data_IF_087136109809
#
_entry.id   IF_087136109809
#
_cell.length_a   1.000
_cell.length_b   1.000
_cell.length_c   1.000
_cell.angle_alpha   90.00
_cell.angle_beta   90.00
_cell.angle_gamma   90.00
#
_symmetry.space_group_name_H-M   'P 1'
#
loop_
_entity.id
_entity.type
_entity.pdbx_description
1 polymer ?
#
# COMPACT_ATOMS: atom_id res chain seq x y z
N UNK A 1 -9.43 -11.88 15.45
CA UNK A 1 -10.22 -11.16 16.98
C UNK A 1 -10.55 -10.20 16.22
N UNK A 2 -12.11 -10.14 16.09
CA UNK A 2 -13.04 -8.52 16.08
C UNK A 2 -13.21 -7.66 16.96
N UNK A 3 -12.16 -7.86 18.59
CA UNK A 3 -12.10 -6.60 19.40
C UNK A 3 -11.20 -6.11 18.58
N UNK A 4 -10.15 -6.06 17.60
CA UNK A 4 -8.66 -5.64 17.16
C UNK A 4 -9.42 -4.67 16.27
N UNK A 5 -10.51 -4.44 15.50
CA UNK A 5 -10.92 -3.59 14.72
C UNK A 5 -11.46 -2.79 15.20
N UNK A 6 -10.99 -1.52 14.38
CA UNK A 6 -11.43 0.05 14.87
C UNK A 6 -12.76 0.00 14.46
N UNK A 7 -14.10 0.84 15.18
CA UNK A 7 -15.26 0.95 15.43
C UNK A 7 -15.45 1.53 13.92
N UNK A 8 -14.93 2.93 13.57
CA UNK A 8 -14.98 3.65 12.73
C UNK A 8 -14.12 3.25 11.37
N UNK A 9 -14.73 3.03 10.41
CA UNK A 9 -14.39 2.44 9.24
C UNK A 9 -12.30 3.37 8.53
N UNK A 10 -11.82 2.68 8.61
CA UNK A 10 -10.23 3.37 7.62
C UNK A 10 -9.64 2.06 6.97
N UNK A 11 -9.20 2.48 6.51
CA UNK A 11 -8.08 1.77 5.61
C UNK A 11 -6.51 1.06 5.78
N UNK A 12 -6.56 2.25 7.29
CA UNK A 12 -5.12 1.24 7.57
C UNK A 12 -5.72 1.11 9.46
N UNK A 13 -5.02 -0.36 9.20
CA UNK A 13 -5.62 -0.81 10.69
C UNK A 13 -3.78 -1.06 10.96
N UNK A 14 -3.01 -0.57 11.77
CA UNK A 14 -1.65 -0.77 12.14
C UNK A 14 -1.27 -1.23 13.71
N UNK A 15 -1.17 -2.31 13.83
CA UNK A 15 -1.76 -3.27 14.95
C UNK A 15 -0.01 -3.26 15.55
N UNK A 16 0.58 -3.26 14.71
CA UNK A 16 2.20 -3.86 14.68
C UNK A 16 3.07 -2.36 15.13
N UNK A 17 2.03 -1.10 14.77
CA UNK A 17 2.78 0.07 15.37
C UNK A 17 4.03 0.75 13.96
N UNK A 18 4.14 -0.22 12.82
CA UNK A 18 4.82 0.01 11.57
C UNK A 18 5.05 1.85 11.25
N UNK A 19 3.85 2.47 11.84
CA UNK A 19 3.68 3.64 10.75
C UNK A 19 3.25 4.90 12.41
N UNK A 20 4.38 6.01 11.59
CA UNK A 20 4.03 6.94 13.14
C UNK A 20 2.68 7.63 12.65
N UNK A 21 2.29 8.60 13.99
CA UNK A 21 0.97 8.87 13.61
C UNK A 21 0.37 9.93 12.38
N UNK A 22 1.52 10.77 11.94
CA UNK A 22 1.42 11.57 10.75
C UNK A 22 1.41 10.47 9.57
N UNK A 23 1.96 9.72 9.61
CA UNK A 23 2.52 8.83 8.56
C UNK A 23 0.78 8.11 8.16
N UNK A 24 0.26 7.32 9.51
CA UNK A 24 -0.74 6.53 9.16
C UNK A 24 -1.99 7.59 8.52
N UNK A 25 -2.15 8.86 8.99
CA UNK A 25 -3.40 9.63 8.82
C UNK A 25 -2.60 9.96 7.90
N UNK A 26 -1.68 10.43 7.09
CA UNK A 26 -1.39 10.27 5.48
C UNK A 26 -2.12 9.39 4.41
N UNK A 27 -1.50 8.35 4.98
CA UNK A 27 -2.03 6.56 3.98
C UNK A 27 -3.27 6.77 4.25
N UNK A 28 -3.99 7.02 5.23
CA UNK A 28 -5.37 7.08 5.24
C UNK A 28 -5.84 7.73 3.87
N UNK A 29 -5.81 8.86 4.11
CA UNK A 29 -5.96 9.85 3.22
C UNK A 29 -5.76 9.54 1.73
N UNK A 30 -4.56 9.19 1.90
CA UNK A 30 -4.40 8.89 0.28
C UNK A 30 -5.24 7.74 -0.28
N UNK A 31 -5.38 6.94 0.45
CA UNK A 31 -6.14 5.69 0.20
C UNK A 31 -7.44 6.08 -0.16
N UNK A 32 -8.16 6.57 1.15
CA UNK A 32 -9.73 6.88 0.67
C UNK A 32 -9.37 7.55 -0.80
N UNK A 33 -8.48 8.80 -1.08
CA UNK A 33 -8.76 9.22 -2.07
C UNK A 33 -8.53 8.43 -3.66
N UNK A 34 -7.97 7.92 -3.23
CA UNK A 34 -7.76 6.75 -4.24
C UNK A 34 -8.85 5.82 -4.96
N UNK A 35 -9.26 5.30 -3.63
CA UNK A 35 -10.76 4.50 -4.04
C UNK A 35 -11.95 5.42 -3.93
N UNK A 36 -11.89 6.33 -3.62
CA UNK A 36 -12.57 7.61 -4.53
C UNK A 36 -12.83 8.03 -5.81
N UNK A 37 -11.35 8.13 -6.23
CA UNK A 37 -11.22 8.79 -7.48
C UNK A 37 -11.06 7.39 -8.74
N UNK A 38 -10.71 6.39 -8.12
CA UNK A 38 -10.66 5.22 -8.92
C UNK A 38 -11.13 3.96 -8.92
N UNK A 39 -12.11 3.80 -7.88
CA UNK A 39 -12.37 2.34 -7.24
C UNK A 39 -11.62 1.54 -6.39
N UNK A 40 -10.43 1.37 -6.43
CA UNK A 40 -9.32 0.92 -6.57
C UNK A 40 -9.05 0.71 -4.95
N UNK A 41 -9.83 -0.62 -4.31
CA UNK A 41 -9.35 -0.43 -2.86
C UNK A 41 -8.48 -0.94 -1.96
N UNK A 42 -7.58 0.18 -1.57
CA UNK A 42 -6.18 -0.42 -1.42
C UNK A 42 -6.28 -0.56 0.97
N UNK A 43 -5.86 -1.52 1.24
CA UNK A 43 -6.26 -1.44 2.42
C UNK A 43 -5.02 -2.00 3.44
N UNK A 44 -4.34 -1.36 4.27
CA UNK A 44 -3.15 -2.14 4.89
C UNK A 44 -3.69 -2.47 6.08
N UNK A 45 -2.85 -3.78 6.49
CA UNK A 45 -3.15 -4.30 8.08
C UNK A 45 -1.49 -4.71 8.15
N UNK A 46 -1.67 -3.91 9.24
CA UNK A 46 0.36 -4.92 9.97
C UNK A 46 -0.31 -5.52 11.28
N UNK A 47 0.09 -6.27 11.47
CA UNK A 47 -0.40 -7.43 12.88
C UNK A 47 1.12 -7.58 13.19
N UNK A 48 1.18 -7.92 14.32
CA UNK A 48 2.45 -8.95 15.56
C UNK A 48 1.99 -10.13 16.15
N UNK A 49 1.47 -9.74 17.11
CA UNK A 49 1.10 -11.09 18.16
C UNK A 49 -0.13 -10.55 17.97
N UNK A 50 -1.35 -10.02 17.82
CA UNK A 50 -2.76 -10.06 17.92
C UNK A 50 -3.18 -9.98 16.42
N UNK A 51 -4.05 -10.57 15.89
CA UNK A 51 -4.51 -10.73 14.64
C UNK A 51 -5.94 -11.04 14.65
N UNK A 52 -6.30 -10.23 13.44
CA UNK A 52 -7.84 -9.82 13.58
C UNK A 52 -8.52 -11.16 13.09
N UNK A 53 -8.24 -11.97 11.74
CA UNK A 53 -8.32 -12.93 11.20
C UNK A 53 -9.27 -13.28 10.21
N UNK A 54 -10.33 -13.99 10.55
CA UNK A 54 -11.20 -13.63 9.04
C UNK A 54 -12.07 -12.32 9.17
N UNK A 55 -11.98 -11.78 10.66
CA UNK A 55 -13.28 -10.62 10.45
C UNK A 55 -12.80 -9.55 9.74
N UNK A 56 -11.63 -9.38 9.09
CA UNK A 56 -11.21 -7.99 8.26
C UNK A 56 -11.55 -8.33 7.13
N UNK A 57 -12.05 -9.21 6.54
CA UNK A 57 -12.51 -9.59 5.36
C UNK A 57 -14.52 -8.97 5.13
N UNK A 58 -14.44 -9.45 6.37
CA UNK A 58 -15.98 -8.48 6.15
C UNK A 58 -16.17 -7.04 6.67
N UNK A 59 -14.86 -6.36 7.78
CA UNK A 59 -14.82 -5.71 8.08
C UNK A 59 -14.65 -4.37 7.15
N UNK A 60 -13.47 -4.67 5.71
CA UNK A 60 -13.39 -4.14 4.67
C UNK A 60 -14.43 -4.35 3.50
N UNK A 61 -15.14 -5.28 3.33
CA UNK A 61 -16.07 -5.82 2.38
C UNK A 61 -15.11 -5.85 1.31
N UNK A 62 -13.99 -7.21 1.33
CA UNK A 62 -12.86 -6.90 0.37
C UNK A 62 -13.66 -7.76 -0.80
N UNK A 63 -13.23 -7.40 -2.17
CA UNK A 63 -13.46 -7.74 -2.75
C UNK A 63 -12.65 -7.67 -4.76
N UNK A 64 -13.07 -8.40 -5.03
CA UNK A 64 -12.11 -8.77 -6.76
C UNK A 64 -11.14 -7.16 -7.28
N UNK A 65 -11.63 -5.94 -6.85
CA UNK A 65 -11.29 -4.64 -6.85
C UNK A 65 -10.45 -4.43 -5.26
N UNK A 66 -10.25 -5.11 -4.25
CA UNK A 66 -9.35 -5.22 -2.85
C UNK A 66 -7.63 -5.39 -3.01
N UNK A 67 -7.29 -5.00 -2.69
CA UNK A 67 -5.82 -4.77 -2.43
C UNK A 67 -5.29 -4.86 -0.79
N UNK A 68 -5.33 -6.25 -0.13
CA UNK A 68 -4.52 -6.21 1.13
C UNK A 68 -3.70 -6.49 1.30
N UNK A 69 -2.87 -5.55 1.36
CA UNK A 69 -0.59 -5.63 2.26
C UNK A 69 -0.88 -5.31 3.56
N UNK A 70 -0.40 -6.72 3.77
CA UNK A 70 -0.61 -7.12 5.41
C UNK A 70 1.19 -7.12 5.39
N UNK A 71 1.58 -6.36 6.50
CA UNK A 71 3.14 -6.23 7.13
C UNK A 71 2.94 -7.40 8.56
N UNK A 72 3.96 -8.07 8.55
CA UNK A 72 4.17 -8.79 9.92
C UNK A 72 5.80 -9.25 10.11
N UNK A 73 6.32 -7.91 10.70
CA UNK A 73 7.61 -7.79 11.10
C UNK A 73 8.17 -8.83 11.70
N UNK A 74 7.76 -10.19 12.43
CA UNK A 74 7.81 -11.62 12.84
C UNK A 74 7.98 -12.34 11.34
N UNK A 75 7.58 -12.07 10.23
CA UNK A 75 7.44 -13.03 9.11
C UNK A 75 9.28 -12.82 8.48
N UNK A 76 9.61 -13.92 8.05
CA UNK A 76 10.60 -14.08 6.82
C UNK A 76 10.64 -13.23 5.87
N UNK A 77 9.29 -12.13 5.34
CA UNK A 77 9.58 -11.22 4.52
C UNK A 77 8.44 -10.67 5.19
N UNK A 78 8.62 -9.05 4.96
CA UNK A 78 7.96 -8.32 6.01
C UNK A 78 6.60 -8.34 5.15
N UNK A 79 6.04 -8.30 4.17
CA UNK A 79 5.19 -7.92 3.24
C UNK A 79 4.58 -9.54 3.10
N UNK A 80 3.01 -9.40 2.64
CA UNK A 80 2.09 -9.97 1.64
C UNK A 80 1.31 -9.32 1.30
N UNK A 81 0.79 -9.70 0.23
CA UNK A 81 -0.19 -8.82 -0.45
C UNK A 81 -1.49 -10.04 -0.69
N UNK A 82 -2.32 -9.94 -0.38
CA UNK A 82 -3.93 -10.47 -0.91
C UNK A 82 -4.59 -9.67 -2.25
N UNK A 83 -4.42 -10.30 -3.20
CA UNK A 83 -4.69 -9.55 -4.22
C UNK A 83 -6.06 -9.93 -5.27
N UNK A 84 -6.83 -8.74 -5.42
CA UNK A 84 -8.23 -9.20 -5.82
C UNK A 84 -7.98 -9.04 -7.24
N UNK A 85 -8.94 -9.98 -7.95
CA UNK A 85 -8.61 -10.84 -9.43
C UNK A 85 -8.33 -9.65 -10.08
N UNK A 86 -9.25 -8.53 -10.26
CA UNK A 86 -9.37 -7.50 -11.08
C UNK A 86 -7.70 -6.71 -11.45
N UNK A 87 -7.39 -6.83 -10.43
CA UNK A 87 -6.29 -6.20 -10.76
C UNK A 87 -5.21 -6.53 -11.75
N UNK A 88 -4.96 -8.55 -11.80
CA UNK A 88 -4.39 -8.73 -12.80
C UNK A 88 -4.10 -8.47 -13.67
N UNK A 89 -5.06 -7.58 -14.32
CA UNK A 89 -5.50 -7.23 -15.44
C UNK A 89 -4.05 -6.11 -15.64
N UNK A 90 -3.62 -5.21 -14.89
CA UNK A 90 -3.08 -4.17 -14.68
C UNK A 90 -1.56 -4.66 -14.38
N UNK A 91 -1.87 -5.62 -13.20
CA UNK A 91 -0.36 -5.58 -12.65
C UNK A 91 -0.26 -7.27 -13.09
N UNK A 92 0.70 -7.93 -13.31
CA UNK A 92 0.74 -9.35 -13.29
C UNK A 92 1.18 -10.21 -12.04
N UNK A 93 1.03 -11.47 -11.79
CA UNK A 93 1.47 -11.81 -10.87
C UNK A 93 2.65 -11.94 -10.45
N UNK A 94 3.80 -11.70 -11.52
CA UNK A 94 5.46 -11.72 -11.19
C UNK A 94 5.73 -9.94 -10.64
N UNK A 95 4.34 -8.85 -11.10
CA UNK A 95 4.98 -7.98 -10.46
C UNK A 95 5.07 -8.01 -9.08
N UNK A 96 4.05 -8.56 -8.52
CA UNK A 96 3.44 -8.97 -7.05
C UNK A 96 4.91 -9.42 -6.11
N UNK A 97 5.09 -10.23 -6.91
CA UNK A 97 6.56 -11.43 -6.49
C UNK A 97 7.32 -10.51 -6.10
N UNK A 98 7.99 -9.49 -7.36
CA UNK A 98 8.94 -8.79 -7.34
C UNK A 98 8.89 -7.51 -5.94
N UNK A 99 7.62 -6.95 -5.86
CA UNK A 99 6.93 -6.01 -5.09
C UNK A 99 7.83 -6.40 -3.74
N UNK A 100 7.07 -7.58 -3.34
CA UNK A 100 7.41 -8.62 -2.07
C UNK A 100 8.79 -8.72 -2.04
N UNK A 101 9.76 -8.78 -2.75
CA UNK A 101 10.74 -9.24 -2.85
C UNK A 101 11.83 -8.09 -2.49
N UNK A 102 11.33 -7.36 -3.45
CA UNK A 102 12.21 -5.65 -3.51
C UNK A 102 11.94 -4.96 -2.33
N UNK A 103 10.89 -4.93 -1.88
CA UNK A 103 10.49 -4.38 -0.84
C UNK A 103 10.28 -4.56 0.64
N UNK A 104 9.77 -5.93 0.79
CA UNK A 104 9.62 -6.56 1.63
C UNK A 104 11.25 -7.68 2.66
N UNK A 105 12.18 -7.26 1.94
CA UNK A 105 12.81 -8.00 2.49
C UNK A 105 13.88 -7.80 3.52
N UNK A 106 14.60 -8.47 4.56
CA UNK A 106 14.91 -7.56 5.58
C UNK A 106 16.26 -6.47 5.83
N UNK A 107 16.38 -6.74 4.29
CA UNK A 107 17.72 -5.94 3.94
C UNK A 107 17.73 -4.19 3.06
N UNK A 108 16.40 -4.39 3.04
CA UNK A 108 15.44 -3.15 2.76
C UNK A 108 14.89 -2.53 4.04
N UNK A 109 14.19 -3.55 4.69
CA UNK A 109 13.59 -3.23 5.83
C UNK A 109 14.79 -2.64 6.80
N UNK A 110 16.08 -3.29 6.99
CA UNK A 110 17.12 -2.27 7.77
C UNK A 110 17.69 -1.41 7.45
N UNK A 111 17.24 -0.88 6.03
CA UNK A 111 18.04 0.54 5.13
C UNK A 111 17.07 1.39 5.38
N UNK A 112 15.50 1.18 5.24
CA UNK A 112 14.65 1.70 5.13
C UNK A 112 13.51 1.95 6.20
N UNK A 113 13.49 1.21 7.42
CA UNK A 113 12.27 1.08 8.21
C UNK A 113 11.32 0.23 7.82
N UNK A 114 10.45 0.09 8.55
CA UNK A 114 9.37 -0.62 8.30
C UNK A 114 8.37 0.11 7.44
N UNK A 115 8.21 1.28 8.02
CA UNK A 115 7.39 2.33 7.62
C UNK A 115 7.96 2.32 6.22
N UNK A 116 9.48 2.86 5.85
CA UNK A 116 9.69 3.17 4.76
C UNK A 116 9.65 2.09 3.36
N UNK A 117 9.31 0.63 4.30
CA UNK A 117 9.21 -0.68 3.27
C UNK A 117 7.75 -0.62 2.89
N UNK A 118 6.41 -0.49 4.06
CA UNK A 118 5.27 -0.39 3.58
C UNK A 118 4.74 0.83 3.07
N UNK A 119 5.44 1.77 3.12
CA UNK A 119 4.94 3.01 1.87
C UNK A 119 5.60 3.21 0.72
N UNK A 120 6.84 2.71 0.29
CA UNK A 120 7.10 2.34 -0.71
C UNK A 120 6.48 1.06 -1.49
N UNK A 121 6.43 0.36 -0.93
CA UNK A 121 5.33 -0.65 -1.96
C UNK A 121 4.26 -0.21 -1.91
N UNK A 122 3.20 0.41 -1.48
CA UNK A 122 2.36 0.65 -1.65
C UNK A 122 2.14 2.01 -2.42
N UNK A 123 3.34 3.02 -2.47
CA UNK A 123 3.66 3.75 -3.66
C UNK A 123 3.74 3.63 -5.28
N UNK A 124 4.49 2.03 -5.18
CA UNK A 124 4.90 1.52 -6.15
C UNK A 124 3.56 0.84 -6.85
N UNK A 125 2.67 0.55 -6.12
CA UNK A 125 1.44 0.10 -6.60
C UNK A 125 0.67 1.26 -7.26
N UNK A 126 -0.05 2.11 -6.32
CA UNK A 126 -0.52 3.54 -6.85
C UNK A 126 -0.25 3.81 -8.21
N UNK A 127 1.47 4.34 -8.20
CA UNK A 127 1.91 4.55 -9.34
C UNK A 127 1.55 3.89 -10.98
N UNK A 128 1.87 2.81 -10.42
CA UNK A 128 1.79 1.56 -11.70
C UNK A 128 0.24 1.69 -11.81
N UNK A 129 -0.90 2.19 -11.16
CA UNK A 129 -2.21 2.09 -11.41
C UNK A 129 -2.50 3.51 -11.91
N UNK A 130 -1.80 4.57 -11.65
CA UNK A 130 -2.18 5.70 -12.11
C UNK A 130 -1.52 5.38 -13.67
N UNK A 131 -0.90 4.93 -14.16
CA UNK A 131 0.37 4.99 -15.52
C UNK A 131 -1.36 3.45 -16.20
N UNK A 132 -1.99 2.89 -15.78
CA UNK A 132 -2.78 2.13 -16.47
C UNK A 132 -2.23 0.53 -16.33
N UNK A 133 -1.53 0.72 -15.75
CA UNK A 133 -0.80 -1.02 -15.30
C UNK A 133 0.77 -0.91 -15.56
N UNK A 134 1.56 -1.93 -14.83
CA UNK A 134 3.08 -2.09 -14.79
C UNK A 134 3.54 -3.20 -15.17
N UNK A 135 3.87 -3.86 -15.85
CA UNK A 135 4.89 -5.30 -16.17
C UNK A 135 5.90 -5.69 -15.07
N UNK A 136 6.62 -4.68 -14.85
CA UNK A 136 7.78 -4.77 -14.03
C UNK A 136 7.76 -3.70 -12.48
N UNK A 137 7.71 -3.51 -11.70
CA UNK A 137 7.66 -3.21 -10.67
C UNK A 137 9.04 -1.83 -10.94
N UNK A 138 8.37 -0.55 -10.49
CA UNK A 138 9.03 0.64 -11.22
C UNK A 138 10.24 1.35 -10.32
N UNK A 139 11.32 1.95 -10.02
CA UNK A 139 12.42 2.56 -9.85
C UNK A 139 11.37 3.80 -8.59
N UNK A 140 11.55 3.68 -7.64
CA UNK A 140 10.99 4.95 -7.05
C UNK A 140 11.95 6.30 -6.92
N UNK A 141 11.57 7.13 -6.97
CA UNK A 141 12.26 8.52 -6.77
C UNK A 141 13.32 8.44 -5.47
N UNK A 142 14.48 9.13 -5.83
CA UNK A 142 15.14 9.08 -4.61
C UNK A 142 14.61 9.62 -3.22
N UNK A 143 13.93 10.61 -3.55
CA UNK A 143 13.11 11.62 -2.71
C UNK A 143 12.12 11.14 -2.44
N UNK A 144 11.55 10.28 -1.02
CA UNK A 144 10.86 9.92 -1.00
C UNK A 144 9.06 10.82 -0.80
N UNK A 145 9.48 12.16 -0.66
CA UNK A 145 8.53 13.09 -0.83
C UNK A 145 7.47 12.89 -1.55
N UNK A 146 7.62 11.56 -2.08
CA UNK A 146 6.22 11.18 -3.32
C UNK A 146 4.87 11.12 -2.64
N UNK A 147 5.06 10.66 -1.35
CA UNK A 147 3.67 10.99 -0.62
C UNK A 147 3.21 12.34 -0.20
N UNK A 148 3.89 13.32 0.21
CA UNK A 148 3.68 14.37 0.37
C UNK A 148 2.94 15.10 -1.40
N UNK A 149 3.88 14.34 -2.03
CA UNK A 149 3.73 15.17 -3.30
C UNK A 149 2.44 14.64 -3.80
N UNK A 150 2.03 13.57 -3.24
CA UNK A 150 0.60 12.75 -4.33
C UNK A 150 -0.57 13.19 -3.78
N UNK A 151 -0.45 14.02 -2.72
CA UNK A 151 -1.77 14.70 -1.94
C UNK A 151 -2.14 15.96 -1.92
N UNK A 152 -0.79 16.70 -3.04
CA UNK A 152 -0.80 17.56 -3.40
C UNK A 152 -0.89 17.88 -5.11
N UNK A 153 -0.39 17.29 -5.86
CA UNK A 153 -0.52 17.29 -7.11
C UNK A 153 -1.34 16.71 -7.69
N UNK A 154 -2.05 16.01 -7.27
CA UNK A 154 -2.78 15.40 -8.23
C UNK A 154 -3.59 16.57 -8.46
N UNK A 155 -3.07 16.58 -8.16
CA UNK A 155 -3.95 17.96 -8.79
C UNK A 155 -2.62 18.29 -9.62
N UNK A 156 -2.13 18.59 -10.37
CA UNK A 156 -1.55 18.60 -11.19
C UNK A 156 -0.59 18.25 -12.04
N UNK A 157 -0.66 17.58 -11.52
CA UNK A 157 0.28 16.78 -11.99
C UNK A 157 0.35 16.98 -12.34
N UNK A 158 0.22 17.07 -12.56
CA UNK A 158 0.40 17.16 -12.95
C UNK A 158 1.04 17.14 -13.23
N UNK A 159 0.71 17.68 -13.76
CA UNK A 159 1.46 17.85 -14.21
C UNK A 159 2.59 18.05 -14.19
N UNK A 160 2.18 17.90 -14.58
CA UNK A 160 3.34 17.50 -14.82
C UNK A 160 3.87 17.08 -14.48
N UNK A 161 3.21 16.50 -14.69
CA UNK A 161 4.03 15.72 -14.46
C UNK A 161 3.79 15.35 -15.28
N UNK A 162 3.99 15.34 -15.90
CA UNK A 162 3.25 15.22 -16.00
C UNK A 162 4.64 14.97 -16.76
N UNK A 163 4.29 14.87 -16.31
CA UNK A 163 5.05 15.05 -16.99
C UNK A 163 5.53 14.87 -17.60
N UNK A 164 6.26 14.63 -17.26
CA UNK A 164 7.28 14.85 -17.80
C UNK A 164 8.03 13.58 -18.26
N UNK A 165 7.82 13.30 -18.53
CA UNK A 165 8.40 12.35 -18.52
C UNK A 165 9.40 12.32 -18.50
N UNK A 166 9.57 12.21 -18.37
CA UNK A 166 10.00 12.07 -18.00
C UNK A 166 11.09 11.49 -17.42
#
# INVERSE_FOLDING_TARGET
>A
NPNLLPEEQTPVIDLAKTLSPTQKKSLEENLNNLEMQSGWKIKYLSQFESVPGIAIKNYWDLDETSLLVIADPRGGNLLNFNVGDAYFSFLPRLFWVELQTRYGNQYYVREHGEDGAVLDAINSVKICLEKGGCQVVPGLPKEQYLWTLSTSILGGLIAGFSAAPR
#
